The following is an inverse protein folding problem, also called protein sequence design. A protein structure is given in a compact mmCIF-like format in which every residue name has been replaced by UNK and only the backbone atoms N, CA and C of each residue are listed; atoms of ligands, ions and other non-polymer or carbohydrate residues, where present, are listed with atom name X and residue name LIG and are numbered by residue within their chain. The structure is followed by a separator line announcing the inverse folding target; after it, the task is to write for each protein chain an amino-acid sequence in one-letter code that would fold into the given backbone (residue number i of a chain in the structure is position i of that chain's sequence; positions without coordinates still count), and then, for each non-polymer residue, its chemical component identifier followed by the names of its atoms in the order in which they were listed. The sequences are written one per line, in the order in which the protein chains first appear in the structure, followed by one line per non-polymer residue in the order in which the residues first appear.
data_IF_762585729884
#
_entry.id   IF_762585729884
#
_cell.length_a   1.000
_cell.length_b   1.000
_cell.length_c   1.000
_cell.angle_alpha   90.00
_cell.angle_beta   90.00
_cell.angle_gamma   90.00
#
_symmetry.space_group_name_H-M   'P 1'
#
loop_
_entity.id
_entity.type
_entity.pdbx_description
1 polymer ?
#
# COMPACT_ATOMS: atom_id res chain seq x y z
N UNK A 1 11.60 5.91 -21.28
CA UNK A 1 11.35 5.78 -19.94
C UNK A 1 10.07 6.33 -19.94
N UNK A 2 9.03 5.66 -18.96
CA UNK A 2 8.11 6.40 -18.44
C UNK A 2 7.88 6.89 -17.43
N UNK A 3 6.78 7.94 -17.60
CA UNK A 3 7.12 8.89 -16.36
C UNK A 3 7.53 7.90 -14.57
N UNK A 4 6.92 6.93 -14.64
CA UNK A 4 6.45 6.04 -13.05
C UNK A 4 8.06 5.47 -12.97
N UNK A 5 9.19 5.59 -13.77
CA UNK A 5 10.37 4.81 -13.73
C UNK A 5 11.01 6.11 -12.96
N UNK A 6 10.69 7.29 -13.35
CA UNK A 6 11.39 8.77 -12.83
C UNK A 6 11.27 8.39 -10.91
N UNK A 7 10.64 7.83 -10.31
CA UNK A 7 10.48 7.61 -8.91
C UNK A 7 11.59 6.80 -9.01
N UNK A 8 12.11 6.06 -9.42
CA UNK A 8 13.24 5.40 -9.01
C UNK A 8 12.56 4.05 -8.61
N UNK A 9 13.19 2.53 -8.60
CA UNK A 9 12.93 1.33 -8.08
C UNK A 9 13.73 0.90 -6.88
N UNK A 10 12.71 0.16 -6.35
CA UNK A 10 13.24 -0.36 -4.99
C UNK A 10 13.16 -2.36 -4.81
N UNK A 11 13.73 -2.84 -4.20
CA UNK A 11 13.62 -4.03 -3.79
C UNK A 11 13.05 -4.45 -2.83
N UNK A 12 11.59 -5.46 -2.81
CA UNK A 12 10.49 -6.57 -2.09
C UNK A 12 11.52 -7.49 -2.01
N UNK A 13 12.42 -7.87 -0.95
CA UNK A 13 13.23 -9.12 -1.48
C UNK A 13 13.39 -9.38 -2.93
N UNK A 14 13.50 -10.38 -3.04
CA UNK A 14 14.23 -10.63 -4.96
C UNK A 14 13.30 -9.93 -6.16
N UNK A 15 12.19 -9.32 -5.63
CA UNK A 15 10.96 -8.65 -6.58
C UNK A 15 11.60 -7.44 -6.52
N UNK A 16 11.69 -6.73 -7.54
CA UNK A 16 11.65 -5.38 -7.94
C UNK A 16 10.58 -4.71 -8.32
N UNK A 17 10.14 -3.74 -7.40
CA UNK A 17 8.93 -2.57 -7.90
C UNK A 17 9.70 -1.57 -8.39
N UNK A 18 8.52 -0.46 -9.14
CA UNK A 18 8.93 0.59 -9.01
C UNK A 18 7.98 1.45 -8.17
N UNK A 19 8.77 2.68 -7.30
CA UNK A 19 8.35 3.00 -6.39
C UNK A 19 6.98 4.08 -6.19
N UNK A 20 6.44 4.21 -7.34
CA UNK A 20 5.70 4.55 -7.15
C UNK A 20 4.34 3.81 -7.94
N UNK A 21 3.65 2.75 -7.14
CA UNK A 21 2.49 1.37 -6.99
C UNK A 21 0.71 1.94 -7.50
N UNK A 22 0.50 1.07 -7.25
CA UNK A 22 -1.11 1.48 -7.17
C UNK A 22 -2.22 0.77 -6.41
N UNK A 23 -2.51 1.65 -5.32
CA UNK A 23 -3.70 1.16 -4.29
C UNK A 23 -5.17 0.53 -5.00
N UNK A 24 -5.48 -0.42 -4.84
CA UNK A 24 -6.68 -1.25 -5.66
C UNK A 24 -8.27 -1.02 -4.37
N UNK A 25 -7.94 -0.29 -3.60
CA UNK A 25 -9.34 -0.27 -2.09
C UNK A 25 -10.24 0.57 -3.09
N UNK A 26 -9.88 1.52 -3.77
CA UNK A 26 -10.96 2.11 -3.96
C UNK A 26 -11.67 1.65 -5.25
N UNK A 27 -10.98 0.13 -6.18
CA UNK A 27 -12.17 -0.58 -6.81
C UNK A 27 -13.61 -1.23 -6.17
N UNK A 28 -13.43 -1.26 -4.96
CA UNK A 28 -14.27 -2.03 -4.38
C UNK A 28 -15.36 -0.87 -3.76
N UNK A 29 -16.94 -1.23 -3.58
CA UNK A 29 -18.04 -0.43 -3.84
C UNK A 29 -17.54 0.83 -2.43
N UNK A 30 -18.88 1.05 -2.02
CA UNK A 30 -18.97 2.71 -1.15
C UNK A 30 -18.76 1.52 0.36
N UNK A 31 -17.55 2.73 1.29
CA UNK A 31 -17.06 1.82 2.39
C UNK A 31 -16.58 0.76 1.96
N UNK A 32 -15.58 0.49 1.30
CA UNK A 32 -15.10 -0.88 0.84
C UNK A 32 -15.60 -1.72 0.90
N UNK A 33 -17.17 -2.12 0.23
CA UNK A 33 -17.80 -3.21 0.82
C UNK A 33 -18.84 -3.32 -0.80
N UNK A 34 -18.25 -4.59 -1.19
CA UNK A 34 -19.51 -5.02 -2.53
C UNK A 34 -18.75 -4.71 -3.71
N UNK A 35 -19.28 -4.56 -4.86
CA UNK A 35 -19.17 -4.48 -5.98
C UNK A 35 -18.48 -2.74 -6.31
N UNK A 36 -17.77 -2.85 -7.62
CA UNK A 36 -17.82 -1.20 -7.91
C UNK A 36 -19.14 -0.47 -8.12
N UNK A 37 -19.11 0.76 -8.38
CA UNK A 37 -20.49 1.42 -9.39
C UNK A 37 -20.08 1.17 -10.83
N UNK A 38 -19.21 0.94 -11.16
CA UNK A 38 -18.42 1.01 -12.85
C UNK A 38 -17.77 -0.11 -12.88
N UNK A 39 -18.05 -1.56 -12.74
CA UNK A 39 -17.25 -2.53 -13.65
C UNK A 39 -16.02 -2.49 -14.27
N UNK A 40 -16.80 -1.88 -15.37
CA UNK A 40 -15.67 -1.31 -16.87
C UNK A 40 -14.63 -0.06 -16.54
N UNK A 41 -15.23 0.90 -15.64
CA UNK A 41 -13.81 1.77 -15.37
C UNK A 41 -12.73 1.16 -14.27
N UNK A 42 -13.33 0.08 -13.59
CA UNK A 42 -12.93 -0.80 -12.68
C UNK A 42 -11.65 -0.85 -13.02
N UNK A 43 -12.03 -1.80 -14.14
CA UNK A 43 -11.28 -2.84 -14.69
C UNK A 43 -10.51 -2.13 -16.22
N UNK A 44 -10.77 -0.52 -16.71
CA UNK A 44 -9.74 -0.09 -17.35
C UNK A 44 -8.86 0.73 -16.70
N UNK A 45 -8.99 0.89 -14.85
CA UNK A 45 -8.05 1.90 -14.41
C UNK A 45 -6.57 0.55 -14.34
N UNK A 46 -7.07 -0.62 -13.83
CA UNK A 46 -6.31 -1.77 -13.63
C UNK A 46 -5.21 -2.00 -14.94
N UNK A 47 -5.82 -1.81 -16.38
CA UNK A 47 -5.01 -1.99 -17.25
C UNK A 47 -4.47 -0.54 -17.59
N UNK A 48 -4.98 0.80 -17.68
CA UNK A 48 -4.01 1.85 -17.16
C UNK A 48 -2.54 1.97 -16.40
N UNK A 49 -3.07 1.04 -15.48
CA UNK A 49 -1.80 0.59 -14.44
C UNK A 49 -1.00 0.48 -15.07
N UNK A 50 -0.82 -0.47 -15.65
CA UNK A 50 0.23 -1.26 -16.31
C UNK A 50 1.05 -0.35 -17.25
N UNK A 51 -0.13 -0.06 -18.36
CA UNK A 51 0.05 1.22 -19.42
C UNK A 51 0.83 2.02 -19.09
N UNK A 52 0.73 2.48 -17.77
CA UNK A 52 1.78 3.85 -17.82
C UNK A 52 3.29 3.55 -16.85
N UNK A 53 3.47 1.77 -16.73
CA UNK A 53 4.59 0.83 -16.25
C UNK A 53 4.70 0.80 -14.75
N UNK A 54 3.46 0.69 -14.12
CA UNK A 54 2.88 0.60 -12.90
C UNK A 54 3.56 -1.15 -12.72
N UNK A 55 3.89 -1.48 -11.84
CA UNK A 55 4.57 -2.98 -11.62
C UNK A 55 4.40 -3.77 -10.36
N UNK A 56 3.87 -2.51 -9.40
CA UNK A 56 3.23 -2.56 -8.22
C UNK A 56 1.62 -2.43 -7.59
N UNK A 57 1.18 -3.31 -7.03
CA UNK A 57 -0.42 -2.99 -7.02
C UNK A 57 -0.66 -3.88 -5.62
N UNK A 58 -1.08 -2.94 -4.37
CA UNK A 58 -1.46 -2.91 -3.11
C UNK A 58 -2.73 -3.46 -3.52
N UNK A 59 -3.25 -4.50 -3.11
CA UNK A 59 -4.34 -4.90 -2.39
C UNK A 59 -4.55 -5.83 -1.23
N UNK A 60 -6.28 -6.46 -0.79
CA UNK A 60 -6.54 -7.27 0.16
C UNK A 60 -7.90 -8.00 -0.60
N UNK A 61 -7.60 -9.42 -0.29
CA UNK A 61 -8.79 -9.83 -0.40
C UNK A 61 -10.29 -9.71 0.58
N UNK A 62 -10.26 -9.11 1.65
CA UNK A 62 -11.13 -8.36 2.05
C UNK A 62 -12.09 -7.06 1.58
N UNK A 63 -11.06 -6.57 0.28
CA UNK A 63 -11.85 -5.61 0.36
C UNK A 63 -12.43 -5.74 -1.18
N UNK A 64 -14.10 -5.62 -0.89
CA UNK A 64 -15.20 -5.49 -1.09
C UNK A 64 -16.26 -7.21 -0.67
N UNK A 65 -15.90 -8.04 -0.11
CA UNK A 65 -14.75 -8.76 -0.23
C UNK A 65 -14.92 -9.75 -1.42
N UNK A 66 -13.53 -10.31 -1.60
CA UNK A 66 -13.12 -10.80 -2.61
C UNK A 66 -13.01 -10.00 -3.96
N UNK A 67 -14.09 -9.20 -4.38
CA UNK A 67 -13.98 -8.10 -5.16
C UNK A 67 -13.53 -7.73 -5.77
N UNK A 68 -12.20 -7.47 -5.06
CA UNK A 68 -11.45 -6.49 -5.39
C UNK A 68 -10.53 -7.59 -6.12
N UNK A 69 -9.67 -8.13 -5.28
CA UNK A 69 -9.08 -9.54 -5.73
C UNK A 69 -9.61 -10.04 -7.49
N UNK A 70 -10.47 -10.38 -7.56
CA UNK A 70 -11.31 -10.87 -8.58
C UNK A 70 -11.63 -9.82 -9.31
N UNK A 71 -11.13 -8.87 -9.55
CA UNK A 71 -11.47 -7.84 -10.33
C UNK A 71 -9.85 -7.27 -11.00
N UNK A 72 -8.71 -7.71 -10.23
CA UNK A 72 -7.35 -7.82 -10.87
C UNK A 72 -7.49 -8.88 -11.51
N UNK A 73 -7.74 -10.01 -11.32
CA UNK A 73 -7.49 -11.26 -12.04
C UNK A 73 -8.17 -11.17 -13.17
N UNK A 74 -9.38 -10.44 -13.63
CA UNK A 74 -10.31 -10.37 -14.66
C UNK A 74 -9.88 -9.26 -15.78
N UNK A 75 -9.26 -8.15 -15.14
CA UNK A 75 -8.21 -7.17 -15.88
C UNK A 75 -6.56 -7.86 -16.68
N UNK A 76 -5.88 -7.88 -15.49
CA UNK A 76 -4.59 -8.56 -15.51
C UNK A 76 -4.00 -9.91 -16.17
N UNK A 77 -4.96 -10.29 -15.56
CA UNK A 77 -4.31 -12.22 -16.03
C UNK A 77 -4.95 -12.69 -17.40
N UNK A 78 -3.25 -13.28 -17.95
CA UNK A 78 -2.57 -13.97 -17.22
C UNK A 78 -1.35 -12.96 -16.79
N UNK A 79 -0.56 -12.45 -15.36
CA UNK A 79 -0.01 -11.32 -15.50
C UNK A 79 1.06 -11.28 -15.85
N UNK A 80 1.91 -10.41 -16.05
CA UNK A 80 3.54 -9.92 -16.27
C UNK A 80 4.19 -10.84 -15.87
N UNK A 81 5.21 -10.78 -16.17
CA UNK A 81 6.06 -11.50 -14.88
C UNK A 81 7.40 -10.38 -13.90
N UNK A 82 6.85 -9.20 -14.68
CA UNK A 82 7.64 -8.18 -13.74
C UNK A 82 6.35 -7.51 -12.63
N UNK A 83 5.25 -7.83 -13.06
CA UNK A 83 4.23 -7.64 -11.87
C UNK A 83 3.96 -7.97 -10.35
N UNK A 84 4.00 -7.14 -9.21
CA UNK A 84 3.87 -7.45 -8.16
C UNK A 84 2.42 -7.25 -7.14
N UNK A 85 2.09 -8.05 -6.51
CA UNK A 85 0.88 -8.24 -6.20
C UNK A 85 1.14 -8.48 -4.57
N UNK A 86 0.70 -7.30 -4.14
CA UNK A 86 0.99 -7.16 -2.30
C UNK A 86 -0.80 -7.25 -2.02
N UNK A 87 -0.81 -8.25 -1.06
CA UNK A 87 -2.16 -8.50 -0.99
C UNK A 87 -2.04 -8.46 0.97
N UNK A 88 -3.11 -8.44 1.60
CA UNK A 88 -3.25 -8.33 3.36
C UNK A 88 -4.16 -9.68 4.04
N UNK A 89 -3.40 -10.05 4.73
CA UNK A 89 -4.43 -10.86 5.65
C UNK A 89 -4.64 -10.25 6.89
N UNK A 90 -5.86 -10.89 7.85
CA UNK A 90 -5.51 -10.72 9.53
C UNK A 90 -6.96 -9.92 9.63
N UNK A 91 -7.73 -9.64 8.54
CA UNK A 91 -9.09 -8.67 8.55
C UNK A 91 -9.81 -9.35 7.95
N UNK A 92 -11.01 -9.51 8.85
CA UNK A 92 -12.48 -9.54 7.31
C UNK A 92 -13.19 -8.69 7.84
N UNK A 93 -14.31 -8.96 6.98
CA UNK A 93 -15.34 -8.19 6.67
C UNK A 93 -16.79 -8.26 7.47
N UNK A 94 -17.33 -7.84 8.42
CA UNK A 94 -18.90 -8.20 8.90
C UNK A 94 -20.01 -7.71 7.76
N UNK A 95 -21.11 -8.34 7.69
CA UNK A 95 -22.38 -8.12 6.79
C UNK A 95 -22.72 -6.79 7.14
N UNK A 96 -22.78 -6.19 7.81
CA UNK A 96 -22.87 -4.89 8.08
C UNK A 96 -21.40 -3.61 7.01
N UNK A 97 -20.82 -4.53 6.95
CA UNK A 97 -19.39 -3.47 6.70
C UNK A 97 -18.15 -3.23 7.53
N UNK A 98 -18.64 -4.07 8.60
CA UNK A 98 -17.07 -3.66 9.67
C UNK A 98 -15.99 -4.26 9.45
N UNK A 99 -15.20 -4.32 10.12
CA UNK A 99 -13.87 -4.56 9.91
C UNK A 99 -13.92 -5.09 10.88
N UNK A 100 -13.33 -6.75 11.23
CA UNK A 100 -13.21 -7.21 11.99
C UNK A 100 -11.49 -7.93 12.18
N UNK A 101 -11.23 -8.37 13.83
CA UNK A 101 -10.17 -9.42 13.57
C UNK A 101 -10.26 -10.65 12.64
N UNK A 102 -9.48 -11.01 12.39
CA UNK A 102 -9.12 -12.61 11.83
C UNK A 102 -7.92 -13.14 11.43
N UNK A 103 -7.18 -13.53 12.99
CA UNK A 103 -5.84 -13.60 13.18
C UNK A 103 -5.58 -14.73 13.92
N UNK A 104 -6.28 -16.02 14.08
CA UNK A 104 -6.21 -16.72 14.32
C UNK A 104 -5.34 -18.29 12.85
N UNK A 105 -4.87 -19.12 13.65
CA UNK A 105 -3.94 -19.83 12.41
C UNK A 105 -4.81 -20.33 11.39
N UNK A 106 -6.52 -20.94 11.75
CA UNK A 106 -7.20 -21.03 10.68
C UNK A 106 -7.66 -20.30 9.80
N UNK A 107 -8.17 -18.62 10.19
CA UNK A 107 -8.38 -17.80 9.73
C UNK A 107 -7.19 -17.02 8.82
N UNK A 108 -5.92 -17.36 8.88
CA UNK A 108 -4.85 -16.50 8.25
C UNK A 108 -5.08 -17.42 6.91
N UNK A 109 -4.75 -19.22 7.41
CA UNK A 109 -4.78 -19.85 6.24
C UNK A 109 -5.72 -20.10 4.94
N UNK A 110 -6.59 -19.48 5.44
CA UNK A 110 -7.78 -19.93 5.31
C UNK A 110 -8.10 -18.46 4.14
N UNK A 111 -7.46 -17.47 4.67
CA UNK A 111 -7.44 -15.85 3.58
C UNK A 111 -6.37 -16.50 2.86
N UNK A 112 -5.37 -16.87 3.08
CA UNK A 112 -4.01 -17.05 2.11
C UNK A 112 -4.63 -17.87 0.90
N UNK A 113 -5.22 -18.76 1.00
CA UNK A 113 -6.01 -19.74 0.15
C UNK A 113 -7.23 -18.49 -0.44
N UNK A 114 -7.97 -18.34 -0.39
CA UNK A 114 -8.85 -17.21 -0.62
C UNK A 114 -7.94 -16.15 -1.52
N UNK A 115 -6.86 -15.69 -0.93
CA UNK A 115 -6.18 -14.75 -1.77
C UNK A 115 -5.29 -15.34 -2.97
N UNK A 116 -5.01 -16.77 -2.96
CA UNK A 116 -4.35 -17.51 -4.09
C UNK A 116 -5.97 -18.02 -4.99
N UNK A 117 -6.76 -18.21 -4.34
CA UNK A 117 -7.97 -18.56 -5.25
C UNK A 117 -8.55 -17.27 -6.48
N UNK A 118 -8.84 -16.05 -5.57
CA UNK A 118 -9.16 -14.94 -6.23
C UNK A 118 -8.21 -14.30 -7.30
N UNK A 119 -7.68 -14.19 -7.21
CA UNK A 119 -6.30 -13.86 -7.48
C UNK A 119 -6.02 -14.61 -8.71
N UNK A 120 -5.87 -16.09 -8.68
CA UNK A 120 -5.54 -17.21 -9.90
C UNK A 120 -4.52 -17.51 -9.44
N UNK A 121 -3.38 -16.98 -8.04
CA UNK A 121 -1.97 -17.54 -8.49
C UNK A 121 -1.35 -19.14 -7.52
N UNK A 122 -0.47 -19.61 -7.76
CA UNK A 122 -0.20 -20.77 -7.29
C UNK A 122 0.44 -20.00 -5.89
N UNK A 123 1.41 -19.13 -5.61
CA UNK A 123 2.08 -18.00 -4.90
C UNK A 123 1.39 -16.74 -4.84
N UNK A 124 1.61 -16.04 -3.26
CA UNK A 124 1.48 -14.91 -3.16
C UNK A 124 2.68 -13.94 -3.14
N UNK A 125 3.09 -13.10 -4.13
CA UNK A 125 4.59 -12.56 -3.85
C UNK A 125 4.45 -11.58 -2.74
N UNK A 126 3.72 -11.09 -2.12
CA UNK A 126 4.20 -10.21 -0.51
C UNK A 126 2.45 -10.25 0.66
N UNK A 127 2.55 -11.19 1.25
CA UNK A 127 1.26 -10.79 2.48
C UNK A 127 1.67 -10.19 3.46
N UNK A 128 1.07 -9.26 3.60
CA UNK A 128 1.08 -8.05 5.07
C UNK A 128 0.40 -8.46 6.25
N UNK A 129 0.85 -9.21 6.97
CA UNK A 129 -0.42 -9.49 8.29
C UNK A 129 -0.50 -8.13 8.65
N UNK A 130 -2.33 -7.69 8.72
CA UNK A 130 -2.41 -6.18 8.65
C UNK A 130 -3.35 -6.65 10.13
N UNK A 131 -2.37 -5.95 11.16
CA UNK A 131 -2.98 -5.56 12.82
C UNK A 131 -4.14 -5.10 13.20
N UNK A 132 -5.26 -5.69 13.74
CA UNK A 132 -6.37 -5.05 14.03
C UNK A 132 -6.34 -4.90 15.68
N UNK A 133 -5.35 -4.85 16.35
CA UNK A 133 -5.89 -4.68 17.69
C UNK A 133 -6.38 -3.06 18.17
N UNK A 134 -6.00 -1.94 17.12
CA UNK A 134 -6.72 -1.12 16.91
C UNK A 134 -7.00 -0.51 15.37
N UNK A 135 -8.21 -0.37 14.93
CA UNK A 135 -8.46 0.08 13.39
C UNK A 135 -8.07 1.20 13.45
N UNK A 136 -7.70 2.35 13.66
CA UNK A 136 -7.27 3.85 13.69
C UNK A 136 -5.68 4.12 13.25
N UNK A 137 -5.44 2.86 14.16
CA UNK A 137 -3.75 3.14 13.82
C UNK A 137 -3.27 1.63 14.55
N UNK A 138 -1.21 2.04 14.52
CA UNK A 138 -0.81 0.95 15.34
C UNK A 138 -1.32 0.87 16.95
N UNK A 139 -1.26 -0.12 17.46
CA UNK A 139 -1.57 -0.49 18.75
C UNK A 139 -0.88 -2.03 19.20
N UNK A 140 -0.40 -1.23 20.00
CA UNK A 140 0.47 -2.68 21.17
C UNK A 140 -0.15 -4.10 20.98
N UNK A 141 0.21 -5.27 20.63
CA UNK A 141 0.28 -6.52 20.70
C UNK A 141 0.84 -7.80 20.63
N UNK A 142 0.18 -8.89 20.98
CA UNK A 142 1.01 -9.61 20.56
C UNK A 142 1.00 -10.23 19.01
N UNK A 143 1.91 -10.88 17.99
CA UNK A 143 2.07 -11.41 16.92
C UNK A 143 2.43 -12.46 16.93
N UNK A 144 2.95 -13.12 17.66
CA UNK A 144 3.75 -14.90 17.51
C UNK A 144 3.18 -15.68 16.74
N UNK A 145 2.06 -15.87 17.36
CA UNK A 145 1.03 -16.88 17.10
C UNK A 145 0.90 -16.80 15.41
N UNK A 146 0.53 -15.28 15.25
CA UNK A 146 -0.23 -15.10 13.26
C UNK A 146 1.08 -15.16 12.99
N UNK A 147 1.68 -14.15 13.53
CA UNK A 147 3.12 -14.03 12.15
C UNK A 147 3.77 -15.46 12.23
N UNK A 148 3.92 -16.04 13.32
CA UNK A 148 4.84 -17.06 13.21
C UNK A 148 3.94 -18.24 11.88
N UNK A 149 2.33 -18.43 12.04
CA UNK A 149 1.65 -19.06 11.08
C UNK A 149 2.05 -19.04 9.75
N UNK A 150 2.30 -17.35 9.44
CA UNK A 150 2.25 -16.85 7.93
C UNK A 150 3.74 -17.37 7.65
N UNK A 151 4.44 -17.55 8.64
CA UNK A 151 5.90 -17.95 8.06
C UNK A 151 6.29 -19.38 7.97
N UNK A 152 4.99 -19.95 8.73
CA UNK A 152 4.48 -21.37 8.35
C UNK A 152 3.98 -21.47 6.56
N UNK A 153 3.39 -21.19 6.30
CA UNK A 153 2.73 -20.63 5.53
C UNK A 153 3.84 -20.60 3.84
N UNK A 154 4.51 -19.66 4.49
CA UNK A 154 5.95 -18.84 3.63
C UNK A 154 7.12 -20.23 2.97
N UNK A 155 7.12 -20.98 3.92
CA UNK A 155 7.85 -22.39 3.98
C UNK A 155 7.39 -23.13 3.70
N UNK A 156 5.81 -23.08 3.21
CA UNK A 156 5.14 -24.22 2.76
C UNK A 156 5.31 -23.81 1.02
N UNK A 157 5.39 -22.37 0.63
CA UNK A 157 5.65 -22.40 -0.50
C UNK A 157 4.30 -21.61 -0.98
N UNK A 158 3.54 -20.95 -0.59
CA UNK A 158 2.08 -20.67 -0.73
C UNK A 158 2.50 -18.84 -0.64
N UNK A 159 3.38 -18.30 -0.06
CA UNK A 159 4.02 -16.73 0.15
C UNK A 159 5.41 -16.82 -0.10
N UNK A 160 5.97 -16.18 -1.04
CA UNK A 160 7.26 -15.34 -1.47
C UNK A 160 7.80 -14.44 0.06
N UNK A 161 7.31 -13.04 0.45
CA UNK A 161 7.65 -12.80 1.19
C UNK A 161 6.54 -12.19 2.24
N UNK A 162 7.04 -12.04 3.29
CA UNK A 162 5.99 -11.35 4.57
C UNK A 162 6.34 -9.70 4.42
N UNK A 163 5.50 -9.24 5.32
CA UNK A 163 5.61 -7.80 5.69
C UNK A 163 4.09 -7.49 6.71
N UNK A 164 4.45 -6.42 7.09
CA UNK A 164 3.82 -6.14 8.22
C UNK A 164 2.74 -5.14 7.94
N UNK A 165 1.61 -4.92 8.31
CA UNK A 165 0.68 -3.53 8.30
C UNK A 165 -0.10 -3.17 9.67
N UNK A 166 0.29 -1.59 9.63
CA UNK A 166 -0.38 -1.10 10.95
C UNK A 166 -0.07 -1.58 12.39
N UNK A 167 1.77 -1.52 12.11
CA UNK A 167 2.79 -1.90 12.96
C UNK A 167 3.33 -1.53 14.03
N UNK A 168 3.48 -1.20 14.91
CA UNK A 168 4.67 -0.71 16.08
C UNK A 168 5.53 -0.77 15.53
N UNK A 169 6.94 -0.36 16.14
CA UNK A 169 8.19 -0.65 15.68
C UNK A 169 8.52 -2.06 16.59
N UNK A 170 7.80 -1.86 17.78
CA UNK A 170 7.83 -3.56 18.86
C UNK A 170 7.41 -4.28 17.95
N UNK A 171 6.05 -4.58 17.41
CA UNK A 171 5.91 -4.97 16.41
C UNK A 171 6.32 -5.60 15.34
N UNK A 172 7.02 -4.98 14.95
CA UNK A 172 8.46 -5.07 13.85
C UNK A 172 9.54 -5.31 14.18
N UNK A 173 10.33 -5.46 15.57
CA UNK A 173 11.14 -5.88 15.83
C UNK A 173 10.95 -7.73 16.30
N UNK A 174 9.70 -7.74 17.00
CA UNK A 174 9.06 -9.05 16.79
C UNK A 174 8.82 -9.63 15.41
N UNK A 175 8.46 -9.49 14.81
CA UNK A 175 7.55 -10.41 13.22
C UNK A 175 9.58 -10.76 13.22
N UNK A 176 10.71 -9.81 13.04
CA UNK A 176 11.84 -10.05 12.64
C UNK A 176 12.20 -10.75 13.38
N UNK A 177 12.47 -11.39 14.47
CA UNK A 177 12.67 -12.39 15.13
C UNK A 177 12.38 -13.69 15.08
N UNK A 178 11.14 -13.79 13.94
CA UNK A 178 10.32 -15.12 13.59
C UNK A 178 10.41 -15.24 12.12
N UNK A 179 10.43 -14.23 11.08
CA UNK A 179 10.58 -14.35 9.83
C UNK A 179 10.88 -12.83 9.43
N UNK A 180 11.74 -12.84 7.91
CA UNK A 180 12.28 -11.81 7.25
C UNK A 180 11.36 -11.17 6.61
N UNK A 181 11.57 -10.09 6.98
CA UNK A 181 10.05 -8.72 6.80
C UNK A 181 10.49 -8.20 5.33
N UNK A 182 9.87 -7.75 4.48
CA UNK A 182 10.30 -6.69 3.07
C UNK A 182 9.91 -5.29 3.36
N UNK A 183 8.83 -5.15 3.78
CA UNK A 183 7.61 -4.14 3.82
C UNK A 183 6.89 -3.89 5.08
N UNK A 184 6.69 -2.45 6.00
CA UNK A 184 5.74 -2.23 6.65
C UNK A 184 4.60 -1.13 6.07
N UNK A 185 3.77 -1.51 6.18
CA UNK A 185 2.80 -0.39 5.43
C UNK A 185 1.84 0.07 6.81
N UNK A 186 1.90 1.62 7.23
CA UNK A 186 1.37 2.50 8.28
C UNK A 186 0.58 3.60 7.50
N UNK A 187 -0.40 3.86 8.10
CA UNK A 187 -1.00 5.61 7.92
C UNK A 187 0.13 6.46 8.21
N UNK A 188 0.39 7.10 6.84
CA UNK A 188 1.67 8.35 6.88
C UNK A 188 1.78 9.27 5.30
N UNK A 189 1.16 10.27 5.71
CA UNK A 189 1.26 11.85 4.79
C UNK A 189 1.82 12.51 5.32
N UNK A 190 1.82 13.60 4.52
CA UNK A 190 2.23 15.23 5.31
C UNK A 190 2.07 15.63 6.31
N UNK A 191 0.66 15.11 6.33
CA UNK A 191 0.21 16.00 7.86
C UNK A 191 -0.11 14.62 8.83
N UNK A 192 0.42 13.28 8.65
CA UNK A 192 0.20 12.69 10.03
C UNK A 192 1.78 11.92 9.59
N UNK A 193 2.52 12.07 10.73
CA UNK A 193 4.19 12.01 10.58
C UNK A 193 4.45 11.24 11.84
N UNK A 194 4.04 10.31 12.43
CA UNK A 194 3.91 9.75 13.59
C UNK A 194 5.30 8.31 13.25
N UNK A 195 5.67 7.75 12.39
CA UNK A 195 6.06 7.21 11.76
C UNK A 195 7.87 7.42 11.30
N UNK A 196 8.11 8.68 11.13
CA UNK A 196 9.31 9.45 10.94
C UNK A 196 10.70 8.99 11.03
N UNK A 197 10.54 8.35 12.76
CA UNK A 197 11.90 7.49 13.43
C UNK A 197 11.61 6.49 12.96
N UNK A 198 10.87 5.14 12.16
CA UNK A 198 10.36 3.61 11.97
C UNK A 198 10.29 4.00 10.26
N UNK A 199 10.17 5.21 9.70
CA UNK A 199 10.68 5.18 8.47
C UNK A 199 12.29 4.79 7.96
N UNK A 200 13.48 6.17 8.94
CA UNK A 200 14.66 5.71 9.03
C UNK A 200 15.24 4.46 9.68
N UNK A 201 14.66 4.07 10.41
CA UNK A 201 14.96 2.50 10.77
C UNK A 201 15.50 1.56 9.61
N UNK A 202 13.67 1.35 9.26
CA UNK A 202 13.70 0.31 8.00
C UNK A 202 14.30 0.51 6.75
N UNK A 203 14.56 2.09 6.63
CA UNK A 203 15.61 2.26 5.47
C UNK A 203 17.05 1.96 5.67
N UNK A 204 17.64 1.71 7.28
CA UNK A 204 19.06 1.52 7.37
C UNK A 204 18.62 -0.03 7.10
N UNK A 205 17.74 -0.81 7.76
CA UNK A 205 17.44 -2.06 7.45
C UNK A 205 17.06 -2.97 6.22
N UNK A 206 16.98 -1.79 4.74
CA UNK A 206 16.52 -2.31 3.51
C UNK A 206 15.49 -2.72 3.49
N UNK A 207 14.49 -2.13 4.42
CA UNK A 207 12.78 -2.57 4.25
C UNK A 207 12.38 -1.21 3.48
N UNK A 208 11.22 -1.96 2.79
CA UNK A 208 10.38 -1.09 2.54
C UNK A 208 9.69 -0.22 3.50
N UNK A 209 9.06 1.21 2.98
CA UNK A 209 7.78 1.55 4.11
C UNK A 209 6.49 1.80 3.14
N UNK A 210 5.72 1.47 3.50
CA UNK A 210 4.15 1.48 2.43
C UNK A 210 3.22 2.44 3.04
N UNK A 211 3.27 3.56 2.47
CA UNK A 211 2.21 4.85 3.10
C UNK A 211 1.29 4.23 2.85
N UNK A 212 0.12 4.00 3.53
CA UNK A 212 -1.73 4.25 3.14
C UNK A 212 -1.70 5.38 3.49
N UNK A 213 -3.14 5.86 2.87
CA UNK A 213 -3.52 7.15 2.52
C UNK A 213 -2.73 8.15 2.29
N UNK A 214 -1.72 7.89 1.67
CA UNK A 214 -0.72 8.87 0.86
C UNK A 214 -1.62 10.55 0.86
N UNK A 215 -2.88 10.59 0.35
CA UNK A 215 -3.64 12.00 0.69
C UNK A 215 -4.58 12.11 1.17
N UNK A 216 -4.42 11.52 2.37
CA UNK A 216 -5.23 11.71 3.81
C UNK A 216 -6.42 10.78 3.49
N UNK A 217 -6.33 9.86 3.05
CA UNK A 217 -7.54 8.81 2.59
C UNK A 217 -9.27 8.90 2.52
N UNK A 218 -10.04 8.86 3.55
CA UNK A 218 -11.45 9.42 3.45
C UNK A 218 -11.58 10.99 3.74
N UNK A 219 -10.38 11.53 4.20
CA UNK A 219 -10.55 12.95 4.43
C UNK A 219 -9.37 13.81 3.58
N UNK A 220 -9.57 14.39 2.29
CA UNK A 220 -8.39 15.05 1.55
C UNK A 220 -7.92 15.98 2.52
N UNK A 221 -6.21 15.84 1.96
CA UNK A 221 -5.18 16.83 2.64
C UNK A 221 -5.99 18.14 2.48
N UNK A 222 -5.81 18.81 3.12
CA UNK A 222 -6.17 20.56 3.06
C UNK A 222 -5.02 21.37 3.99
N UNK A 223 -4.23 22.12 3.56
CA UNK A 223 -3.34 22.93 3.81
C UNK A 223 -2.77 24.41 2.73
N UNK A 224 -3.20 24.88 2.72
CA UNK A 224 -2.80 26.25 2.31
C UNK A 224 -1.07 26.44 2.12
N UNK A 225 -0.56 26.11 2.96
CA UNK A 225 1.32 25.60 2.48
C UNK A 225 1.25 24.97 1.15
N UNK A 226 0.42 23.57 1.04
CA UNK A 226 0.63 22.62 0.36
C UNK A 226 -0.16 23.50 -0.99
N UNK A 227 -1.08 24.04 -1.18
CA UNK A 227 -1.59 24.71 -1.70
C UNK A 227 -0.80 25.72 -2.69
N UNK A 228 -0.40 26.14 -2.03
CA UNK A 228 0.67 27.27 -2.56
C UNK A 228 1.88 26.90 -2.92
N UNK A 229 2.76 25.93 -2.48
CA UNK A 229 3.85 25.05 -2.90
C UNK A 229 3.28 24.61 -4.04
N UNK A 230 2.13 23.66 -4.21
CA UNK A 230 1.70 23.20 -5.34
C UNK A 230 1.33 24.03 -6.91
N UNK A 231 1.33 25.25 -6.51
CA UNK A 231 1.10 26.60 -7.31
C UNK A 231 2.26 27.07 -7.96
N UNK A 232 3.32 26.92 -7.02
CA UNK A 232 4.82 27.42 -7.41
C UNK A 232 5.97 26.68 -8.43
N UNK A 233 4.81 25.23 -7.97
CA UNK A 233 5.69 23.93 -8.94
C UNK A 233 4.97 23.23 -10.27
N UNK A 234 3.64 24.29 -10.15
CA UNK A 234 2.82 24.04 -11.67
C UNK A 234 2.06 22.79 -11.88
N UNK A 235 2.05 22.20 -10.00
CA UNK A 235 1.29 20.92 -10.13
C UNK A 235 0.07 20.93 -9.26
N UNK A 236 -0.67 19.77 -8.99
CA UNK A 236 -1.80 19.85 -7.99
C UNK A 236 -0.88 19.55 -6.65
N UNK A 237 -2.40 19.94 -5.89
CA UNK A 237 -2.02 19.55 -4.26
C UNK A 237 -1.17 18.28 -4.08
N UNK A 238 -2.35 17.69 -4.76
CA UNK A 238 -1.91 16.10 -4.99
C UNK A 238 -0.55 15.31 -5.41
N UNK A 239 -0.25 16.07 -6.58
CA UNK A 239 0.82 15.38 -7.00
C UNK A 239 2.02 16.23 -6.15
N UNK A 240 1.48 16.71 -5.70
CA UNK A 240 2.82 17.64 -4.46
C UNK A 240 3.03 16.87 -3.39
N UNK A 241 2.31 16.48 -3.12
CA UNK A 241 2.03 15.59 -1.82
C UNK A 241 2.86 13.94 -1.74
N UNK A 242 2.47 13.82 -2.92
CA UNK A 242 2.80 12.58 -3.72
C UNK A 242 4.20 12.54 -3.90
N UNK A 243 4.77 13.47 -4.43
CA UNK A 243 6.32 14.05 -4.78
C UNK A 243 7.53 14.09 -3.31
N UNK A 244 6.50 14.89 -2.79
CA UNK A 244 7.00 15.17 -1.05
C UNK A 244 7.20 13.76 -0.63
N UNK A 245 6.61 12.79 -0.55
CA UNK A 245 6.81 10.97 0.12
C UNK A 245 7.92 10.84 -0.76
N UNK A 246 8.17 10.72 -1.96
CA UNK A 246 9.14 9.85 -2.52
C UNK A 246 10.46 10.82 -2.20
N UNK A 247 10.47 12.04 -2.40
CA UNK A 247 11.64 13.08 -1.45
C UNK A 247 12.01 12.10 -0.09
N UNK A 248 10.88 12.17 0.54
CA UNK A 248 11.04 11.91 2.20
C UNK A 248 11.99 11.15 2.58
N UNK A 249 12.13 9.58 1.66
CA UNK A 249 12.98 8.57 1.89
C UNK A 249 13.19 7.54 0.44
N UNK A 250 14.52 7.15 0.69
CA UNK A 250 14.35 6.27 -0.79
C UNK A 250 13.62 4.92 -0.53
N UNK A 251 13.39 4.62 0.70
CA UNK A 251 12.65 3.03 1.00
C UNK A 251 11.15 3.51 0.79
N UNK A 252 10.60 4.43 0.61
CA UNK A 252 8.78 4.73 0.78
C UNK A 252 8.65 4.48 -1.07
N UNK A 253 7.62 3.50 -0.60
CA UNK A 253 7.01 3.07 -2.06
C UNK A 253 5.16 3.24 -1.90
N UNK A 254 4.57 4.07 -2.99
CA UNK A 254 3.66 4.94 -2.82
C UNK A 254 2.64 3.96 -3.59
N UNK A 255 1.12 4.02 -2.72
CA UNK A 255 0.13 3.14 -3.56
C UNK A 255 -1.21 4.12 -3.97
N UNK A 256 -1.01 5.15 -3.81
CA UNK A 256 -1.94 5.92 -4.35
C UNK A 256 -3.71 5.35 -4.65
N UNK A 257 -4.48 4.87 -4.39
CA UNK A 257 -5.54 4.42 -4.92
C UNK A 257 -6.70 5.46 -5.76
N UNK A 258 -7.05 5.05 -7.02
CA UNK A 258 -7.97 5.61 -7.47
C UNK A 258 -9.35 4.54 -8.20
N UNK A 259 -10.40 5.10 -8.62
CA UNK A 259 -11.16 4.24 -9.63
C UNK A 259 -11.18 5.24 -10.98
N UNK A 260 -10.64 6.41 -10.98
CA UNK A 260 -10.88 7.42 -12.09
C UNK A 260 -9.35 6.82 -12.94
N UNK A 261 -9.65 7.29 -14.05
CA UNK A 261 -8.52 6.75 -15.26
C UNK A 261 -7.50 8.08 -15.39
N UNK A 262 -8.23 8.89 -15.15
CA UNK A 262 -7.64 10.46 -15.16
C UNK A 262 -6.98 10.69 -13.86
N UNK A 263 -7.62 10.43 -12.77
CA UNK A 263 -6.36 10.48 -11.55
C UNK A 263 -5.43 9.77 -11.15
N UNK A 264 -5.48 8.68 -12.17
CA UNK A 264 -4.32 7.76 -12.04
C UNK A 264 -3.49 8.13 -12.89
N UNK A 265 -3.79 8.76 -14.07
CA UNK A 265 -2.65 9.60 -14.78
C UNK A 265 -2.07 10.83 -13.77
N UNK A 266 -2.81 11.35 -13.15
CA UNK A 266 -2.24 12.82 -12.27
C UNK A 266 -1.53 12.23 -11.43
N UNK A 267 -1.84 10.84 -10.77
CA UNK A 267 -1.22 10.61 -9.61
C UNK A 267 0.42 9.81 -10.41
N UNK A 268 0.30 9.76 -11.53
CA UNK A 268 1.14 8.51 -12.15
C UNK A 268 2.13 9.76 -12.59
N UNK A 269 2.01 11.03 -12.73
CA UNK A 269 2.99 12.19 -12.78
C UNK A 269 3.79 12.38 -11.72
N UNK A 270 3.34 12.47 -10.62
CA UNK A 270 3.78 13.11 -9.41
C UNK A 270 5.37 12.23 -9.07
N UNK A 271 5.72 11.16 -10.43
CA UNK A 271 7.00 10.78 -9.87
C UNK A 271 7.94 11.34 -10.99
N UNK A 272 7.58 12.26 -11.81
CA UNK A 272 8.45 13.08 -12.69
C UNK A 272 8.81 14.88 -11.92
N UNK A 273 7.80 14.77 -11.08
CA UNK A 273 7.98 16.09 -10.18
C UNK A 273 8.86 16.04 -8.96
N UNK A 274 10.17 17.19 -9.47
CA UNK A 274 11.29 17.61 -8.49
C UNK A 274 10.78 18.52 -7.71
N UNK A 275 10.68 18.52 -6.53
CA UNK A 275 10.71 19.85 -5.52
C UNK A 275 11.89 19.78 -4.96
N UNK A 276 11.81 21.69 -5.10
CA UNK A 276 13.37 22.11 -4.99
C UNK A 276 13.49 22.20 -3.17
N UNK A 277 14.68 22.14 -2.49
CA UNK A 277 14.67 22.38 -1.06
C UNK A 277 13.97 22.76 -0.36
N UNK A 278 13.73 24.27 -0.51
CA UNK A 278 12.68 25.21 -0.21
C UNK A 278 11.53 24.60 0.01
N UNK A 279 10.84 23.87 -0.92
CA UNK A 279 9.47 23.58 -1.47
C UNK A 279 9.30 22.26 -0.27
N UNK A 280 10.38 21.20 -0.13
CA UNK A 280 10.48 20.30 0.73
C UNK A 280 10.11 21.17 2.21
N UNK A 281 10.70 21.59 2.55
CA UNK A 281 11.10 22.58 4.09
C UNK A 281 9.93 23.07 4.46
N UNK A 282 9.30 23.64 3.34
CA UNK A 282 8.09 24.51 3.82
C UNK A 282 6.71 23.22 4.13
N UNK A 283 6.92 22.51 3.41
CA UNK A 283 6.34 21.11 3.11
C UNK A 283 6.10 20.58 4.79
N UNK A 284 7.64 19.99 4.51
CA UNK A 284 7.79 19.47 6.21
C UNK A 284 7.22 20.36 7.20
N UNK A 285 6.89 21.29 7.42
CA UNK A 285 6.57 21.86 8.33
C UNK A 285 5.05 21.60 8.74
N UNK A 286 4.29 21.25 7.87
CA UNK A 286 2.89 21.41 7.73
C UNK A 286 2.56 19.90 8.78
N UNK A 287 3.23 18.78 9.26
CA UNK A 287 2.74 17.54 9.88
C UNK A 287 3.95 18.37 11.80
N UNK A 288 4.30 19.52 11.87
CA UNK A 288 5.02 19.63 12.84
C UNK A 288 3.88 20.67 13.35
N UNK A 289 3.08 21.00 13.27
CA UNK A 289 1.66 22.16 14.04
C UNK A 289 0.94 21.68 14.70
N UNK A 290 1.68 20.65 15.84
CA UNK A 290 0.55 19.88 16.25
C UNK A 290 0.81 19.83 17.89
#
# INVERSE_FOLDING_TARGET
MTSIQQAGAYALGDLTVNRLGYGAMQLAGPRVFGPPKDKAQALAVLREALELGINHIDTSDFYGPHITNQLIREALHPYRDDLVIVTKVGARRGDDASWLLANSPAELESAVHDNLRNLGLDVLDVVNLRLMFDVAGPAEGDIEQSFTTLAELQRKGLIRHLGLSNATARQVAQARGIADIVCVQNQYNIAHRADDALIGQLAQDGIAYVPFFPLGGFSPLQSATLERVAAECQATPMQTALAWLLQRSPNILLIPGTSSVEHLRQNAAAASLALSPRAVAELDGIGTAG
#
